data_IF_274149520979
#
_entry.id   IF_274149520979
#
_cell.length_a   1.000
_cell.length_b   1.000
_cell.length_c   1.000
_cell.angle_alpha   90.00
_cell.angle_beta   90.00
_cell.angle_gamma   90.00
#
_symmetry.space_group_name_H-M   'P 1'
#
loop_
_entity.id
_entity.type
_entity.pdbx_description
1 polymer ?
#
# COMPACT_ATOMS: atom_id res chain seq x y z
N UNK A 1 34.67 3.74 -30.49
CA UNK A 1 33.94 3.77 -29.33
C UNK A 1 33.29 2.41 -29.19
N UNK A 2 33.56 1.81 -28.24
CA UNK A 2 32.57 0.71 -27.83
C UNK A 2 31.35 0.99 -27.03
N UNK A 3 29.96 0.87 -27.66
CA UNK A 3 28.65 1.29 -27.25
C UNK A 3 27.96 0.27 -26.20
N UNK A 4 29.05 -0.20 -26.08
CA UNK A 4 28.60 -1.37 -24.80
C UNK A 4 29.18 -1.16 -23.31
N UNK A 5 28.27 -1.09 -21.84
CA UNK A 5 28.70 -1.23 -21.17
C UNK A 5 28.22 -1.93 -20.45
N UNK A 6 29.26 -2.81 -18.94
CA UNK A 6 28.45 -4.11 -18.04
C UNK A 6 28.47 -4.13 -17.09
N UNK A 7 27.53 -3.63 -16.00
CA UNK A 7 28.51 -3.64 -14.62
C UNK A 7 28.36 -4.66 -13.94
N UNK A 8 29.15 -5.04 -12.84
CA UNK A 8 29.50 -6.16 -12.02
C UNK A 8 28.06 -7.03 -11.81
N UNK A 9 28.28 -8.15 -11.88
CA UNK A 9 27.22 -8.84 -11.77
C UNK A 9 28.03 -10.54 -10.74
N UNK A 10 28.90 -10.05 -9.22
CA UNK A 10 29.16 -10.99 -8.31
C UNK A 10 28.09 -11.09 -7.42
N UNK A 11 27.67 -9.77 -7.03
CA UNK A 11 26.35 -9.58 -5.75
C UNK A 11 25.03 -10.51 -6.88
N UNK A 12 24.35 -11.90 -6.14
CA UNK A 12 23.18 -12.15 -5.98
C UNK A 12 22.50 -11.40 -6.62
N UNK A 13 21.05 -11.77 -7.38
CA UNK A 13 19.58 -11.26 -7.19
C UNK A 13 19.26 -11.57 -6.12
N UNK A 14 17.96 -11.31 -5.59
CA UNK A 14 17.33 -11.49 -4.33
C UNK A 14 16.02 -12.19 -5.31
N UNK A 15 15.97 -13.41 -5.17
CA UNK A 15 14.42 -14.48 -5.98
C UNK A 15 13.61 -14.38 -4.94
N UNK A 16 13.16 -13.76 -4.24
CA UNK A 16 12.11 -13.48 -3.62
C UNK A 16 11.02 -12.46 -3.51
N UNK A 17 9.85 -12.73 -2.95
CA UNK A 17 8.43 -11.80 -3.52
C UNK A 17 9.00 -11.05 -2.05
N UNK A 18 8.73 -9.28 -1.87
CA UNK A 18 8.91 -8.15 -1.22
C UNK A 18 8.04 -9.04 0.36
N UNK A 19 7.15 -8.95 0.26
CA UNK A 19 6.69 -10.13 1.12
C UNK A 19 7.17 -10.97 2.03
N UNK A 20 8.12 -11.57 1.40
CA UNK A 20 8.86 -12.84 1.56
C UNK A 20 10.18 -12.41 2.23
N UNK A 21 10.64 -11.39 2.24
CA UNK A 21 11.81 -10.37 2.12
C UNK A 21 11.02 -9.74 3.90
N UNK A 22 10.26 -9.27 3.71
CA UNK A 22 9.24 -8.55 5.16
C UNK A 22 9.99 -9.75 6.29
N UNK A 23 8.65 -10.94 5.99
CA UNK A 23 8.75 -11.80 7.12
C UNK A 23 10.17 -12.56 7.42
N UNK A 24 11.34 -12.38 6.38
CA UNK A 24 12.38 -12.98 6.65
C UNK A 24 13.13 -11.54 7.53
N UNK A 25 13.31 -10.84 7.23
CA UNK A 25 13.91 -9.38 7.74
C UNK A 25 13.27 -9.70 9.13
N UNK A 26 11.66 -9.29 9.74
CA UNK A 26 11.04 -9.40 10.90
C UNK A 26 11.38 -10.41 11.64
N UNK A 27 11.81 -11.73 11.27
CA UNK A 27 12.61 -12.67 12.40
C UNK A 27 13.50 -12.98 12.17
N UNK A 28 14.41 -12.55 11.72
CA UNK A 28 15.97 -11.73 12.16
C UNK A 28 16.14 -11.00 12.96
N UNK A 29 15.44 -9.56 13.28
CA UNK A 29 15.25 -8.43 13.71
C UNK A 29 14.07 -7.87 14.27
N UNK A 30 13.36 -8.33 15.14
CA UNK A 30 11.88 -8.29 15.50
C UNK A 30 11.75 -7.11 16.07
N UNK A 31 12.60 -6.66 17.25
CA UNK A 31 13.32 -5.64 18.12
C UNK A 31 13.60 -4.28 17.42
N UNK A 32 14.47 -4.31 16.12
CA UNK A 32 15.21 -3.42 15.49
C UNK A 32 14.61 -2.36 15.43
N UNK A 33 14.23 -1.29 15.33
CA UNK A 33 13.68 -0.08 14.51
C UNK A 33 13.70 -0.20 13.15
N UNK A 34 12.71 0.08 12.34
CA UNK A 34 11.99 -0.23 11.32
C UNK A 34 11.25 1.18 10.50
N UNK A 35 10.58 1.43 11.06
CA UNK A 35 10.06 2.84 10.75
C UNK A 35 10.13 3.74 11.51
N UNK A 36 10.36 4.91 11.21
CA UNK A 36 10.48 6.21 11.97
C UNK A 36 9.24 7.61 11.99
N UNK A 37 8.22 7.73 12.22
CA UNK A 37 7.62 8.61 11.43
C UNK A 37 8.25 10.17 12.45
N UNK A 38 8.92 10.81 12.03
CA UNK A 38 9.40 12.36 12.62
C UNK A 38 7.99 13.62 12.82
N UNK A 39 7.42 13.12 12.20
CA UNK A 39 6.25 14.87 11.93
C UNK A 39 5.44 13.96 13.68
N UNK A 40 5.17 13.07 13.64
CA UNK A 40 4.13 12.27 15.31
C UNK A 40 4.96 11.44 15.82
N UNK A 41 6.23 11.53 15.59
CA UNK A 41 6.91 11.22 16.51
C UNK A 41 6.28 9.22 16.89
N UNK A 42 5.67 8.91 16.19
CA UNK A 42 5.71 7.24 15.73
C UNK A 42 6.65 6.53 15.68
N UNK A 43 6.71 5.65 16.15
CA UNK A 43 8.04 4.54 15.93
C UNK A 43 7.79 3.24 15.56
N UNK A 44 8.04 2.38 15.00
CA UNK A 44 8.02 0.89 14.92
C UNK A 44 9.39 -0.12 14.92
N UNK A 45 9.35 -1.00 15.72
CA UNK A 45 10.28 -2.12 15.19
C UNK A 45 9.16 -2.77 14.23
N UNK A 46 10.33 -3.78 13.62
CA UNK A 46 10.03 -4.62 12.32
C UNK A 46 9.11 -5.27 13.17
N UNK A 47 8.54 -5.82 14.04
CA UNK A 47 7.44 -6.72 14.67
C UNK A 47 6.43 -5.63 14.51
N UNK A 48 6.12 -4.35 15.45
CA UNK A 48 5.24 -3.84 15.11
C UNK A 48 4.75 -3.15 13.68
N UNK A 49 5.86 -3.06 13.01
CA UNK A 49 5.14 -2.50 11.36
C UNK A 49 5.15 -4.11 10.94
N UNK A 50 5.39 -5.04 10.97
CA UNK A 50 4.80 -6.26 10.48
C UNK A 50 3.01 -6.57 10.58
N UNK A 51 2.61 -6.54 12.03
CA UNK A 51 1.65 -6.49 12.71
C UNK A 51 0.55 -4.96 11.95
N UNK A 52 1.30 -3.97 11.75
CA UNK A 52 0.35 -2.95 11.09
C UNK A 52 -0.02 -3.63 9.43
N UNK A 53 1.08 -3.96 9.22
CA UNK A 53 0.92 -4.30 7.58
C UNK A 53 0.09 -5.04 7.73
N UNK A 54 0.10 -6.39 8.14
CA UNK A 54 -0.92 -7.79 8.56
C UNK A 54 -2.29 -6.99 8.65
N UNK A 55 -2.44 -6.29 9.50
CA UNK A 55 -3.92 -5.55 9.79
C UNK A 55 -4.86 -4.92 8.55
N UNK A 56 -3.63 -4.31 7.80
CA UNK A 56 -3.84 -3.66 6.62
C UNK A 56 -4.02 -4.49 5.55
N UNK A 57 -3.34 -5.42 5.13
CA UNK A 57 -3.02 -6.72 4.55
C UNK A 57 -4.55 -7.53 4.60
N UNK A 58 -5.09 -7.58 5.83
CA UNK A 58 -6.56 -7.92 5.84
C UNK A 58 -7.45 -7.55 6.10
N UNK A 59 -7.38 -6.16 5.61
CA UNK A 59 -8.65 -5.00 5.48
C UNK A 59 -8.08 -5.11 4.11
N UNK A 60 -7.78 -5.33 3.24
CA UNK A 60 -7.90 -4.99 2.05
C UNK A 60 -8.46 -6.46 1.70
N UNK A 61 -7.76 -7.59 2.06
CA UNK A 61 -8.52 -9.12 1.86
C UNK A 61 -10.64 -8.48 1.97
N UNK A 62 -10.75 -8.15 3.17
CA UNK A 62 -11.90 -7.68 3.65
C UNK A 62 -12.89 -6.94 2.99
N UNK A 63 -11.88 -5.87 1.62
CA UNK A 63 -12.93 -5.13 0.89
C UNK A 63 -12.88 -6.16 0.07
N UNK A 64 -12.60 -7.59 -0.30
CA UNK A 64 -12.83 -8.47 -1.25
C UNK A 64 -11.57 -8.54 -2.47
N UNK A 65 -10.84 -7.31 -2.20
CA UNK A 65 -9.54 -7.41 -3.40
C UNK A 65 -8.88 -8.64 -3.32
N UNK A 66 -8.48 -9.30 -4.95
CA UNK A 66 -7.73 -10.09 -5.08
C UNK A 66 -6.45 -9.97 -5.60
N UNK A 67 -5.54 -11.06 -5.89
CA UNK A 67 -4.12 -10.98 -6.67
C UNK A 67 -4.70 -9.98 -7.94
N UNK A 68 -3.91 -9.14 -8.32
CA UNK A 68 -3.90 -8.35 -10.01
C UNK A 68 -4.49 -7.29 -9.38
N UNK A 69 -5.82 -7.10 -8.51
CA UNK A 69 -6.41 -5.92 -7.71
C UNK A 69 -5.76 -4.81 -8.04
N UNK A 70 -5.72 -3.25 -8.38
CA UNK A 70 -5.33 -2.12 -8.10
C UNK A 70 -6.11 -1.25 -6.90
N UNK A 71 -4.88 -1.04 -6.21
CA UNK A 71 -5.32 0.01 -5.13
C UNK A 71 -4.71 1.36 -4.93
N UNK A 72 -5.14 2.67 -5.01
CA UNK A 72 -4.38 4.02 -4.89
C UNK A 72 -3.70 4.31 -3.53
N UNK A 73 -2.80 4.86 -3.71
CA UNK A 73 -2.46 5.35 -2.55
C UNK A 73 -1.81 7.17 -2.86
N UNK A 74 -2.62 7.97 -2.21
CA UNK A 74 -2.80 9.63 -2.66
C UNK A 74 -2.78 10.26 -1.02
N UNK A 75 -1.69 10.38 -0.78
CA UNK A 75 -1.30 11.51 0.86
C UNK A 75 0.29 12.06 0.47
N UNK A 76 0.22 12.95 0.97
CA UNK A 76 1.36 13.25 1.71
C UNK A 76 2.75 12.64 2.04
N UNK A 77 3.88 12.82 2.57
CA UNK A 77 4.98 11.57 3.70
C UNK A 77 4.34 11.44 4.42
N UNK A 78 3.55 10.37 5.17
CA UNK A 78 3.25 9.82 6.45
C UNK A 78 3.36 8.23 6.43
N UNK A 79 3.71 7.78 7.45
CA UNK A 79 4.02 6.02 7.68
C UNK A 79 2.73 5.16 6.88
N UNK A 80 1.54 5.55 6.81
CA UNK A 80 0.76 4.95 6.41
C UNK A 80 0.98 4.24 4.90
N UNK A 81 2.23 5.21 4.29
CA UNK A 81 2.71 4.63 2.56
C UNK A 81 3.51 3.44 3.41
N UNK A 82 4.42 3.45 3.82
CA UNK A 82 5.06 2.10 3.97
C UNK A 82 4.45 1.07 4.33
N UNK A 83 3.43 1.11 5.42
CA UNK A 83 2.62 0.14 5.48
C UNK A 83 1.48 -0.37 4.34
N UNK A 84 1.31 0.51 3.61
CA UNK A 84 0.45 -0.03 2.65
C UNK A 84 1.09 -0.64 1.92
N UNK A 85 2.07 -0.21 1.58
CA UNK A 85 3.33 -1.00 0.30
C UNK A 85 3.70 -2.08 0.60
N UNK A 86 3.85 -2.19 1.60
CA UNK A 86 4.29 -3.66 2.51
C UNK A 86 3.09 -4.61 2.39
N UNK A 87 1.67 -4.13 2.82
CA UNK A 87 0.63 -4.87 3.14
C UNK A 87 0.08 -5.60 1.90
N UNK A 88 0.30 -4.35 0.80
CA UNK A 88 -0.11 -4.86 -1.12
C UNK A 88 0.77 -5.53 -1.56
N UNK A 89 2.15 -5.64 -1.34
CA UNK A 89 2.86 -6.89 -1.87
C UNK A 89 2.91 -8.26 -1.15
N UNK A 90 2.12 -7.75 -0.05
CA UNK A 90 2.06 -9.09 0.91
C UNK A 90 0.69 -10.12 -0.09
N UNK A 91 -0.20 -9.44 -0.49
CA UNK A 91 -1.33 -9.90 -0.80
C UNK A 91 -1.66 -10.47 -2.28
N UNK A 92 -0.39 -9.43 -2.75
CA UNK A 92 -0.54 -9.78 -4.48
C UNK A 92 -1.34 -8.48 -4.79
N UNK A 93 -1.59 -7.50 -4.49
CA UNK A 93 -2.00 -6.06 -4.88
C UNK A 93 -1.61 -5.36 -5.20
N UNK A 94 -1.50 -4.36 -6.63
CA UNK A 94 -0.95 -3.75 -7.48
C UNK A 94 -1.53 -2.29 -6.28
N UNK A 95 0.30 -2.04 -5.98
CA UNK A 95 -0.10 -0.43 -5.47
C UNK A 95 0.35 0.68 -6.53
N UNK A 96 -1.14 1.70 -6.89
CA UNK A 96 -1.13 2.84 -7.81
C UNK A 96 -0.67 3.23 -6.63
N UNK A 97 0.62 4.33 -7.35
CA UNK A 97 1.08 5.56 -6.64
C UNK A 97 0.51 6.97 -6.70
N UNK A 98 -0.43 7.77 -6.21
CA UNK A 98 -0.96 8.88 -6.74
C UNK A 98 0.18 10.25 -6.45
N UNK A 99 0.29 11.17 -7.72
CA UNK A 99 1.45 12.32 -7.07
C UNK A 99 0.21 13.29 -6.21
N UNK A 100 0.69 14.05 -4.91
CA UNK A 100 -0.28 14.41 -4.12
C UNK A 100 -0.49 15.78 -4.47
N UNK A 101 0.49 16.61 -5.70
CA UNK A 101 0.01 17.59 -6.55
C UNK A 101 -1.18 17.30 -7.57
N UNK A 102 -1.66 16.16 -7.75
CA UNK A 102 -2.48 15.75 -8.79
C UNK A 102 -3.79 16.58 -8.68
N UNK A 103 -4.91 17.27 -9.36
CA UNK A 103 -5.45 18.05 -9.43
C UNK A 103 -7.06 17.07 -10.09
N UNK A 104 -8.46 17.32 -9.89
CA UNK A 104 -9.26 16.22 -10.29
C UNK A 104 -9.24 16.01 -11.56
N UNK A 105 -8.81 16.34 -12.71
CA UNK A 105 -8.13 16.15 -14.19
C UNK A 105 -7.33 14.82 -13.94
N UNK A 106 -6.24 14.94 -13.24
CA UNK A 106 -5.05 13.73 -13.38
C UNK A 106 -5.25 13.13 -12.36
N UNK A 107 -6.18 13.12 -11.31
CA UNK A 107 -6.83 12.22 -10.67
C UNK A 107 -7.68 11.22 -11.63
N UNK A 108 -8.43 11.34 -11.90
CA UNK A 108 -9.63 10.99 -13.42
C UNK A 108 -8.72 10.24 -14.42
N UNK A 109 -7.87 10.75 -14.30
CA UNK A 109 -6.95 9.54 -15.68
C UNK A 109 -6.28 9.03 -14.70
N UNK A 110 -5.89 9.34 -13.94
CA UNK A 110 -5.08 8.11 -12.73
C UNK A 110 -5.82 6.93 -12.64
N UNK A 111 -7.03 6.87 -12.21
CA UNK A 111 -7.95 5.93 -12.12
C UNK A 111 -8.56 5.30 -12.90
N UNK A 112 -9.16 6.36 -14.20
CA UNK A 112 -9.44 5.22 -15.18
C UNK A 112 -8.20 4.47 -16.09
N UNK A 113 -7.24 4.92 -16.18
CA UNK A 113 -5.55 4.75 -16.65
C UNK A 113 -5.49 3.21 -15.86
N UNK A 114 -5.01 3.08 -14.45
CA UNK A 114 -5.31 2.46 -13.55
C UNK A 114 -6.24 0.96 -13.44
N UNK A 115 -7.36 1.43 -13.35
CA UNK A 115 -8.45 0.80 -12.98
C UNK A 115 -8.13 0.19 -11.39
N UNK A 116 -8.11 1.37 -10.41
CA UNK A 116 -7.94 0.84 -9.27
C UNK A 116 -9.19 0.90 -8.51
N UNK A 117 -9.53 -0.48 -8.10
CA UNK A 117 -10.75 -0.37 -7.17
C UNK A 117 -11.47 0.50 -6.04
N UNK A 118 -10.09 0.84 -5.30
CA UNK A 118 -9.85 1.32 -4.15
C UNK A 118 -8.98 2.03 -4.22
N UNK A 119 -9.33 3.82 -3.36
CA UNK A 119 -8.07 4.27 -3.04
C UNK A 119 -7.80 4.68 -1.64
N UNK A 120 -6.95 4.64 -1.04
CA UNK A 120 -6.62 5.10 0.36
C UNK A 120 -5.94 6.79 0.18
N UNK A 121 -6.67 7.54 0.79
CA UNK A 121 -6.33 8.71 0.89
C UNK A 121 -5.85 9.59 1.90
N UNK A 122 -5.36 10.99 2.00
CA UNK A 122 -5.17 11.93 2.84
C UNK A 122 -6.73 12.95 2.89
N UNK A 123 -7.42 13.02 3.69
CA UNK A 123 -8.71 14.07 3.94
C UNK A 123 -8.14 14.93 2.95
N UNK A 124 -6.88 16.19 3.53
CA UNK A 124 -6.78 17.38 3.23
C UNK A 124 -4.89 17.41 2.87
N UNK A 125 -4.46 18.05 2.28
CA UNK A 125 -3.33 18.92 2.17
C UNK A 125 -2.97 20.43 1.86
N UNK A 126 -2.28 21.00 2.58
CA UNK A 126 -2.48 22.04 2.32
C UNK A 126 -3.84 22.99 2.16
N UNK A 127 -4.20 23.40 0.92
CA UNK A 127 -5.54 24.11 0.36
C UNK A 127 -6.11 22.69 -0.61
N UNK A 128 -5.85 21.51 -0.80
CA UNK A 128 -6.41 20.67 -1.29
C UNK A 128 -7.53 19.87 -0.74
N UNK A 129 -8.76 19.64 -1.06
CA UNK A 129 -9.35 18.93 -0.18
C UNK A 129 -10.01 17.67 -1.06
N UNK A 130 -8.54 16.69 -1.19
CA UNK A 130 -8.65 15.30 -1.38
C UNK A 130 -10.17 14.45 -1.45
N UNK A 131 -10.84 14.63 -0.30
CA UNK A 131 -12.22 13.95 -0.30
C UNK A 131 -13.17 14.76 -1.35
N UNK A 132 -13.37 15.90 -1.69
CA UNK A 132 -13.64 16.80 -2.19
C UNK A 132 -13.71 16.38 -3.75
N UNK A 133 -12.17 16.24 -4.11
CA UNK A 133 -12.14 16.01 -5.22
C UNK A 133 -12.36 14.49 -5.66
N UNK A 134 -11.95 13.65 -4.42
CA UNK A 134 -12.14 12.13 -5.36
C UNK A 134 -13.98 12.29 -5.58
N UNK A 135 -14.91 13.09 -4.99
CA UNK A 135 -16.34 13.04 -5.17
C UNK A 135 -16.46 13.49 -6.20
N UNK A 136 -15.67 15.07 -6.81
CA UNK A 136 -16.14 15.32 -7.86
C UNK A 136 -16.11 14.41 -9.04
N UNK A 137 -14.90 13.52 -9.14
CA UNK A 137 -14.44 12.63 -10.43
C UNK A 137 -15.12 11.18 -10.15
N UNK A 138 -16.24 11.03 -8.97
CA UNK A 138 -16.69 10.01 -8.79
C UNK A 138 -17.70 9.07 -10.37
N UNK A 139 -18.49 10.04 -10.84
CA UNK A 139 -19.18 9.77 -12.02
C UNK A 139 -18.27 9.28 -13.24
N UNK A 140 -17.32 9.80 -13.36
CA UNK A 140 -16.40 9.72 -14.29
C UNK A 140 -15.30 8.38 -14.05
N UNK A 141 -15.13 7.93 -12.74
CA UNK A 141 -14.48 6.93 -12.84
C UNK A 141 -14.98 5.28 -11.79
N UNK A 142 -15.76 5.36 -12.75
CA UNK A 142 -16.93 3.85 -12.58
C UNK A 142 -16.19 2.29 -11.85
N UNK A 143 -14.86 2.64 -12.22
CA UNK A 143 -13.96 0.79 -11.38
C UNK A 143 -13.73 1.79 -9.89
N UNK A 144 -13.57 3.07 -9.38
CA UNK A 144 -13.22 2.84 -7.91
C UNK A 144 -14.47 3.03 -7.36
N UNK A 145 -14.78 1.98 -6.42
CA UNK A 145 -15.66 1.37 -5.72
C UNK A 145 -15.39 2.16 -4.08
N UNK A 146 -14.45 2.55 -3.58
CA UNK A 146 -14.08 2.89 -2.65
C UNK A 146 -13.05 3.82 -2.63
N UNK A 147 -13.20 4.87 -1.67
CA UNK A 147 -12.13 5.91 -0.94
C UNK A 147 -12.17 5.89 0.27
N UNK A 148 -10.96 5.78 0.77
CA UNK A 148 -10.88 5.55 2.61
C UNK A 148 -9.83 6.56 2.96
N UNK A 149 -10.16 7.48 3.80
CA UNK A 149 -9.05 8.33 4.39
C UNK A 149 -8.07 7.74 5.38
N UNK A 150 -6.76 8.07 5.24
CA UNK A 150 -5.36 7.70 5.94
C UNK A 150 -6.01 8.50 7.90
N UNK A 151 -6.13 9.74 7.77
CA UNK A 151 -6.28 10.72 8.46
C UNK A 151 -7.85 10.78 9.56
N UNK A 152 -8.51 10.00 8.93
CA UNK A 152 -10.22 9.92 9.48
C UNK A 152 -10.37 8.63 10.30
N UNK A 153 -11.74 8.32 10.96
CA UNK A 153 -11.91 7.36 10.82
C UNK A 153 -12.19 5.90 10.38
N UNK A 154 -11.89 6.22 8.43
CA UNK A 154 -12.05 5.39 7.62
C UNK A 154 -11.13 4.22 7.74
N UNK A 155 -9.55 4.79 8.42
CA UNK A 155 -8.50 4.28 8.62
C UNK A 155 -8.80 3.17 9.76
N UNK A 156 -9.30 3.48 10.78
CA UNK A 156 -9.93 2.14 11.57
C UNK A 156 -11.05 1.46 11.31
N UNK A 157 -11.40 1.96 10.59
CA UNK A 157 -12.64 1.01 10.05
C UNK A 157 -12.14 -0.05 8.66
N UNK A 158 -11.40 -0.03 8.13
CA UNK A 158 -10.10 -0.65 7.14
C UNK A 158 -9.49 -1.96 8.49
N UNK A 159 -8.98 -1.31 9.21
CA UNK A 159 -8.13 -2.48 10.25
C UNK A 159 -9.45 -3.36 11.27
N UNK A 160 -10.44 -2.72 11.51
CA UNK A 160 -11.74 -3.30 11.96
C UNK A 160 -12.28 -4.47 11.05
N UNK A 161 -12.44 -4.05 9.39
CA UNK A 161 -13.09 -5.06 8.81
C UNK A 161 -12.19 -6.17 8.65
N UNK A 162 -10.46 -5.96 8.58
CA UNK A 162 -9.73 -7.07 9.03
C UNK A 162 -10.08 -7.98 9.62
N UNK A 163 -10.59 -7.82 10.79
CA UNK A 163 -10.73 -8.57 12.50
C UNK A 163 -11.55 -9.72 11.65
N UNK A 164 -12.51 -9.84 10.88
CA UNK A 164 -13.37 -10.90 10.46
C UNK A 164 -12.67 -11.88 9.66
N UNK A 165 -11.69 -11.68 8.96
CA UNK A 165 -10.59 -12.01 7.76
C UNK A 165 -9.95 -12.93 9.09
N UNK A 166 -9.62 -14.80 8.28
CA UNK A 166 -9.02 -15.66 9.05
C UNK A 166 -7.09 -14.89 9.34
N UNK A 167 -6.46 -15.73 10.36
CA UNK A 167 -5.83 -15.21 11.00
C UNK A 167 -4.50 -15.54 9.81
N UNK A 168 -4.48 -16.40 9.57
CA UNK A 168 -3.61 -17.29 8.08
C UNK A 168 -3.59 -16.73 6.86
N UNK A 169 -5.01 -15.67 6.53
CA UNK A 169 -5.23 -15.93 4.94
C UNK A 169 -4.09 -14.86 4.57
N UNK A 170 -3.81 -14.19 5.23
CA UNK A 170 -2.46 -13.85 4.40
C UNK A 170 -1.33 -13.94 4.25
N UNK A 171 -0.98 -15.16 5.07
CA UNK A 171 0.39 -16.19 4.99
C UNK A 171 0.05 -17.11 3.73
N UNK A 172 -1.30 -17.98 3.11
CA UNK A 172 -1.52 -18.51 2.67
C UNK A 172 -1.81 -17.64 1.37
N UNK A 173 -2.16 -16.36 0.92
CA UNK A 173 -2.58 -15.67 -0.16
C UNK A 173 -1.16 -15.51 -0.30
N UNK A 174 0.20 -14.69 0.29
CA UNK A 174 1.29 -14.58 0.53
C UNK A 174 2.43 -15.94 -0.23
N UNK A 175 1.72 -17.61 0.20
CA UNK A 175 2.37 -18.72 -0.25
C UNK A 175 2.25 -18.67 -1.90
N UNK A 176 1.08 -18.34 -2.19
CA UNK A 176 0.97 -18.65 -3.74
C UNK A 176 1.27 -17.60 -4.62
N UNK A 177 2.08 -16.45 -4.05
CA UNK A 177 2.62 -15.29 -4.90
C UNK A 177 4.29 -15.56 -5.39
N UNK A 178 4.41 -15.14 -7.00
CA UNK A 178 5.98 -15.21 -7.32
C UNK A 178 6.29 -14.44 -7.61
N UNK A 179 7.86 -14.10 -7.29
CA UNK A 179 8.68 -12.93 -7.91
C UNK A 179 8.93 -12.96 -9.62
N UNK A 180 8.29 -13.67 -9.67
CA UNK A 180 8.25 -14.08 -11.47
C UNK A 180 6.88 -14.46 -11.80
#
# INVERSE_FOLDING_TARGET
>A
MESYARGETDQPLLAETIGRNLARTVAAHPDREALVEVASGRRWSWSELSRDVDAVARGLLALGLEVGDRVGMWAPNCAEWTIVQLATARVGIVLVNVNPAYRTHELAYAVNQSGMRVILAASAFKTSDYRAMVDEVRDDCPALERALYVDTGDWAELLEGGAGVAEDAVTDRAAGLSPY
#
